data_IF_734583809493
#
_entry.id   IF_734583809493
#
_cell.length_a   1.000
_cell.length_b   1.000
_cell.length_c   1.000
_cell.angle_alpha   90.00
_cell.angle_beta   90.00
_cell.angle_gamma   90.00
#
_symmetry.space_group_name_H-M   'P 1'
#
loop_
_entity.id
_entity.type
_entity.pdbx_description
1 polymer ?
#
# COMPACT_ATOMS: atom_id res chain seq x y z
N UNK A 1 7.45 -9.01 0.25
CA UNK A 1 7.76 -8.34 -1.32
C UNK A 1 8.36 -7.19 -0.96
N UNK A 2 8.37 -6.28 -0.30
CA UNK A 2 8.90 -4.78 -0.06
C UNK A 2 10.20 -5.02 0.50
N UNK A 3 10.32 -5.70 1.13
CA UNK A 3 12.20 -5.85 1.91
C UNK A 3 12.44 -6.66 0.86
N UNK A 4 12.01 -7.32 0.06
CA UNK A 4 13.46 -8.24 -0.65
C UNK A 4 13.57 -7.26 -1.81
N UNK A 5 12.56 -6.38 -2.49
CA UNK A 5 12.89 -5.82 -3.54
C UNK A 5 13.40 -3.82 -2.83
N UNK A 6 14.23 -3.87 -1.64
CA UNK A 6 14.12 -2.66 -0.80
C UNK A 6 14.98 -1.72 -1.98
N UNK A 7 15.96 -2.55 -2.73
CA UNK A 7 17.43 -2.21 -3.65
C UNK A 7 17.16 -1.55 -5.05
N UNK A 8 15.52 -2.14 -5.25
CA UNK A 8 14.88 -2.08 -6.75
C UNK A 8 14.61 -0.70 -7.10
N UNK A 9 15.21 0.69 -7.52
CA UNK A 9 15.05 1.85 -7.56
C UNK A 9 13.63 2.25 -8.61
N UNK A 10 13.94 1.35 -9.61
CA UNK A 10 12.50 1.65 -10.15
C UNK A 10 11.29 0.88 -9.30
N UNK A 11 10.98 0.48 -8.38
CA UNK A 11 10.01 -0.08 -7.73
C UNK A 11 9.47 0.23 -6.77
N UNK A 12 8.53 0.90 -6.27
CA UNK A 12 8.32 1.44 -4.94
C UNK A 12 6.52 1.23 -4.77
N UNK A 13 6.34 0.79 -3.45
CA UNK A 13 4.94 0.17 -2.99
C UNK A 13 4.08 1.48 -2.34
N UNK A 14 3.00 1.88 -2.71
CA UNK A 14 2.09 2.97 -2.62
C UNK A 14 0.83 2.41 -1.97
N UNK A 15 0.72 2.46 -1.03
CA UNK A 15 -0.32 2.02 -0.30
C UNK A 15 -1.32 3.03 0.30
N UNK A 16 -2.52 3.71 0.15
CA UNK A 16 -3.45 4.29 -0.74
C UNK A 16 -4.49 3.69 0.98
N UNK A 17 -5.00 4.23 1.58
CA UNK A 17 -6.74 3.86 2.58
C UNK A 17 -6.20 3.78 4.38
N UNK A 18 -6.85 3.54 4.61
CA UNK A 18 -6.33 3.55 6.21
C UNK A 18 -7.72 2.53 6.68
N UNK A 19 -6.99 1.36 6.69
CA UNK A 19 -7.65 -0.41 6.74
C UNK A 19 -6.89 0.09 8.18
N UNK A 20 -7.25 -1.16 8.76
CA UNK A 20 -7.06 -1.61 10.07
C UNK A 20 -5.96 -2.05 10.69
N UNK A 21 -5.12 -2.80 9.69
CA UNK A 21 -3.35 -3.05 9.43
C UNK A 21 -2.40 -1.82 9.07
N UNK A 22 -3.11 -0.53 9.21
CA UNK A 22 -2.43 0.86 8.50
C UNK A 22 -1.59 0.87 9.58
N UNK A 23 -1.46 1.12 10.93
CA UNK A 23 -0.43 1.17 12.15
C UNK A 23 0.27 0.04 12.19
N UNK A 24 0.21 -1.35 12.21
CA UNK A 24 0.60 -2.33 11.89
C UNK A 24 2.08 -2.29 10.73
N UNK A 25 1.64 -1.68 10.17
CA UNK A 25 2.00 -1.41 8.51
C UNK A 25 3.51 -0.50 8.49
N UNK A 26 2.72 0.27 9.05
CA UNK A 26 3.56 1.63 9.52
C UNK A 26 5.05 1.43 10.62
N UNK A 27 4.91 0.77 11.58
CA UNK A 27 5.78 0.01 12.35
C UNK A 27 6.70 -1.14 11.75
N UNK A 28 5.84 -1.93 10.94
CA UNK A 28 6.56 -2.75 10.02
C UNK A 28 7.79 -2.12 9.14
N UNK A 29 7.51 -1.38 8.56
CA UNK A 29 7.87 -0.49 7.97
C UNK A 29 8.93 0.02 8.35
N UNK A 30 8.75 0.79 9.53
CA UNK A 30 10.42 1.64 10.77
C UNK A 30 10.81 0.53 11.45
N UNK A 31 10.48 -0.65 11.50
CA UNK A 31 11.45 -1.99 12.14
C UNK A 31 12.24 -2.25 11.09
N UNK A 32 12.12 -2.42 9.57
CA UNK A 32 12.62 -3.20 8.95
C UNK A 32 13.50 -1.88 7.78
N UNK A 33 13.47 -0.81 8.37
CA UNK A 33 14.27 0.37 7.67
C UNK A 33 14.04 0.91 6.40
N UNK A 34 12.81 0.31 5.76
CA UNK A 34 12.24 0.30 4.89
C UNK A 34 11.51 1.65 4.12
N UNK A 35 12.73 2.01 3.07
CA UNK A 35 12.60 3.18 2.14
C UNK A 35 11.26 3.54 1.06
N UNK A 36 11.56 2.52 0.40
CA UNK A 36 10.39 1.73 -0.83
C UNK A 36 8.85 1.90 -0.51
N UNK A 37 8.20 1.98 0.64
CA UNK A 37 7.17 2.11 1.10
C UNK A 37 6.44 3.69 1.47
N UNK A 38 5.18 3.62 0.28
CA UNK A 38 5.00 5.17 1.06
C UNK A 38 2.92 5.07 1.19
N UNK A 39 2.78 5.47 2.56
CA UNK A 39 1.78 5.39 2.92
C UNK A 39 0.82 7.07 3.01
N UNK A 40 -0.12 7.01 2.25
CA UNK A 40 -1.16 8.20 1.82
C UNK A 40 -2.65 8.29 2.50
N UNK A 41 -2.73 7.19 3.90
CA UNK A 41 -4.21 7.09 4.36
C UNK A 41 -5.03 7.42 3.40
N UNK A 42 -6.51 7.48 4.26
CA UNK A 42 -7.75 7.53 3.68
C UNK A 42 -7.72 8.62 2.64
N UNK A 43 -8.28 8.92 1.52
CA UNK A 43 -8.52 9.83 0.89
C UNK A 43 -9.16 10.04 -0.31
N UNK A 44 -10.13 10.84 -0.18
CA UNK A 44 -11.32 11.15 -1.35
C UNK A 44 -11.03 10.76 -2.57
N UNK A 45 -12.85 9.85 -2.43
CA UNK A 45 -12.88 9.53 -4.15
C UNK A 45 -12.38 9.66 -5.40
N UNK A 46 -12.55 11.39 -5.31
CA UNK A 46 -12.20 12.51 -6.12
C UNK A 46 -10.50 12.27 -6.70
N UNK A 47 -9.89 11.92 -5.67
CA UNK A 47 -8.00 11.52 -6.15
C UNK A 47 -7.90 10.31 -5.98
N UNK A 48 -8.71 9.47 -6.48
CA UNK A 48 -8.40 8.03 -6.42
C UNK A 48 -7.95 8.12 -8.07
N UNK A 49 -7.90 8.40 -9.13
CA UNK A 49 -7.87 8.42 -10.49
C UNK A 49 -6.46 8.85 -10.46
N UNK A 50 -5.43 10.00 -9.84
CA UNK A 50 -4.54 10.21 -9.70
C UNK A 50 -3.87 9.04 -9.46
N UNK A 51 -3.68 8.37 -7.83
CA UNK A 51 -3.37 7.19 -7.15
C UNK A 51 -3.41 6.33 -8.47
N UNK A 52 -4.29 6.13 -9.45
CA UNK A 52 -4.22 4.91 -10.18
C UNK A 52 -3.61 4.94 -11.65
N UNK A 53 -3.55 6.16 -12.32
CA UNK A 53 -2.84 7.60 -12.82
C UNK A 53 -1.30 6.94 -13.05
N UNK A 54 -0.83 6.91 -11.64
CA UNK A 54 0.58 6.75 -10.90
C UNK A 54 1.01 5.48 -11.13
N UNK A 55 0.14 4.67 -10.94
CA UNK A 55 1.03 3.05 -10.42
C UNK A 55 0.45 2.19 -12.17
N UNK A 56 1.44 1.34 -12.36
CA UNK A 56 1.93 0.66 -13.34
C UNK A 56 1.03 -0.82 -13.07
N UNK A 57 0.84 -1.05 -11.96
CA UNK A 57 0.19 -1.96 -11.23
C UNK A 57 -0.47 -1.74 -10.23
N UNK A 58 -2.02 -2.70 -9.86
CA UNK A 58 -2.42 -2.05 -8.38
C UNK A 58 -2.82 -3.63 -7.93
N UNK A 59 -2.54 -4.09 -6.55
CA UNK A 59 -3.30 -5.14 -6.30
C UNK A 59 -4.08 -4.58 -5.50
N UNK A 60 -5.10 -4.92 -5.49
CA UNK A 60 -6.70 -5.30 -4.64
C UNK A 60 -6.64 -6.82 -3.65
N UNK A 61 -6.40 -6.21 -2.37
CA UNK A 61 -6.28 -7.35 -1.30
C UNK A 61 -7.26 -7.79 -0.89
N UNK A 62 -8.00 -8.41 -1.63
CA UNK A 62 -9.32 -8.58 -0.60
C UNK A 62 -9.62 -10.14 0.73
N UNK A 63 -9.40 -9.48 1.67
CA UNK A 63 -9.96 -10.55 2.64
C UNK A 63 -11.37 -11.50 2.33
N UNK A 64 -10.75 -13.21 2.10
CA UNK A 64 -11.55 -14.06 1.62
C UNK A 64 -12.74 -13.92 2.94
N UNK A 65 -13.90 -13.34 3.19
CA UNK A 65 -14.54 -13.18 3.90
C UNK A 65 -16.43 -13.55 3.40
N UNK A 66 -16.26 -14.95 3.54
CA UNK A 66 -17.45 -15.67 3.51
C UNK A 66 -18.67 -15.09 3.47
N UNK A 67 -18.70 -13.62 4.66
CA UNK A 67 -20.45 -13.17 4.26
C UNK A 67 -20.62 -12.36 2.88
N UNK A 68 -19.85 -12.34 1.65
CA UNK A 68 -20.59 -11.96 0.55
C UNK A 68 -20.37 -13.17 -0.76
N UNK A 69 -21.57 -14.15 0.00
CA UNK A 69 -21.87 -14.55 -0.94
C UNK A 69 -23.70 -14.93 -0.31
#
# INVERSE_FOLDING_TARGET
AAELLQHEKKLRFHIVGGGTALSRLQQLVINKKLSNVFFYGRKPIENMPDYYSMADAMLVTLTSDPVLN
#
